data_IF_123053115590
#
_entry.id   IF_123053115590
#
_cell.length_a   1.000
_cell.length_b   1.000
_cell.length_c   1.000
_cell.angle_alpha   90.00
_cell.angle_beta   90.00
_cell.angle_gamma   90.00
#
_symmetry.space_group_name_H-M   'P 1'
#
loop_
_entity.id
_entity.type
_entity.pdbx_description
1 polymer ?
#
# COMPACT_ATOMS: atom_id res chain seq x y z
N UNK A 1 33.57 7.03 19.59
CA UNK A 1 32.34 6.67 19.45
C UNK A 1 31.44 6.39 18.42
N UNK A 2 31.31 5.13 18.45
CA UNK A 2 30.52 4.97 17.21
C UNK A 2 28.78 5.76 16.75
N UNK A 3 28.51 6.24 16.07
CA UNK A 3 27.60 6.95 15.81
C UNK A 3 26.21 6.29 16.18
N UNK A 4 25.36 6.04 16.62
CA UNK A 4 24.18 5.53 17.46
C UNK A 4 23.09 5.59 16.38
N UNK A 5 23.24 5.88 14.73
CA UNK A 5 21.99 6.50 14.11
C UNK A 5 21.99 5.61 12.51
N UNK A 6 23.01 4.56 12.45
CA UNK A 6 22.88 3.29 12.03
C UNK A 6 21.89 2.63 12.50
N UNK A 7 20.23 3.12 11.99
CA UNK A 7 18.91 2.04 11.93
C UNK A 7 19.76 0.78 11.02
N UNK A 8 19.46 -0.53 12.16
CA UNK A 8 20.09 -1.65 11.85
C UNK A 8 18.78 -1.95 10.35
N UNK A 9 19.58 -2.06 9.33
CA UNK A 9 18.44 -2.17 8.20
C UNK A 9 17.87 -4.08 8.63
N UNK A 10 16.85 -4.30 8.58
CA UNK A 10 15.89 -5.08 8.54
C UNK A 10 15.97 -5.81 7.14
N UNK A 11 17.20 -6.64 7.17
CA UNK A 11 16.65 -7.48 5.77
C UNK A 11 15.78 -8.60 5.63
N UNK A 12 15.08 -8.66 6.45
CA UNK A 12 13.73 -9.42 5.79
C UNK A 12 12.55 -9.07 5.54
N UNK A 13 12.52 -7.66 5.38
CA UNK A 13 11.73 -6.54 4.43
C UNK A 13 12.26 -6.71 3.08
N UNK A 14 13.38 -7.27 2.56
CA UNK A 14 13.28 -6.93 1.05
C UNK A 14 13.63 -8.05 0.57
N UNK A 15 12.45 -9.27 0.73
CA UNK A 15 12.22 -10.35 0.69
C UNK A 15 10.26 -9.98 0.20
N UNK A 16 9.76 -10.99 -0.79
CA UNK A 16 8.35 -10.43 -0.90
C UNK A 16 7.50 -11.14 0.50
N UNK A 17 7.84 -12.18 0.91
CA UNK A 17 7.14 -12.50 2.16
C UNK A 17 7.07 -11.85 2.88
N UNK A 18 8.58 -10.76 3.20
CA UNK A 18 8.93 -10.31 4.10
C UNK A 18 7.89 -8.86 4.58
N UNK A 19 8.17 -8.17 3.60
CA UNK A 19 7.06 -7.14 2.18
C UNK A 19 5.56 -7.01 2.89
N UNK A 20 5.29 -8.29 2.30
CA UNK A 20 3.70 -8.75 2.59
C UNK A 20 3.28 -8.68 4.22
N UNK A 21 4.17 -9.79 4.33
CA UNK A 21 3.74 -9.51 6.45
C UNK A 21 3.65 -7.90 6.68
N UNK A 22 5.09 -7.53 6.68
CA UNK A 22 4.60 -5.83 7.06
C UNK A 22 3.79 -5.04 6.95
N UNK A 23 3.60 -5.17 5.32
CA UNK A 23 2.18 -4.42 4.58
C UNK A 23 0.99 -4.82 5.64
N UNK A 24 0.64 -6.22 6.28
CA UNK A 24 -0.45 -6.40 6.45
C UNK A 24 -0.29 -6.35 7.72
N UNK A 25 0.99 -5.80 8.72
CA UNK A 25 1.31 -5.68 9.96
C UNK A 25 0.71 -4.29 10.45
N UNK A 26 1.11 -3.47 9.42
CA UNK A 26 0.68 -1.88 9.15
C UNK A 26 -0.82 -1.90 9.07
N UNK A 27 -1.04 -2.20 7.88
CA UNK A 27 -2.73 -1.98 7.64
C UNK A 27 -3.27 -2.82 8.85
N UNK A 28 -3.19 -3.69 9.61
CA UNK A 28 -4.01 -4.05 10.49
C UNK A 28 -3.81 -2.72 11.78
N UNK A 29 -2.74 -1.91 11.85
CA UNK A 29 -2.70 -0.78 13.05
C UNK A 29 -3.49 0.32 12.77
N UNK A 30 -4.15 0.67 11.34
CA UNK A 30 -4.98 1.60 11.09
C UNK A 30 -5.79 1.95 11.37
N UNK A 31 -6.26 3.07 11.73
CA UNK A 31 -7.47 3.51 12.23
C UNK A 31 -8.52 3.28 10.91
N UNK A 32 -10.23 2.87 11.33
CA UNK A 32 -11.23 3.31 10.13
C UNK A 32 -10.81 4.44 9.36
N UNK A 33 -10.91 5.29 9.98
CA UNK A 33 -10.80 6.17 9.21
C UNK A 33 -9.68 6.41 8.05
N UNK A 34 -8.50 6.34 8.51
CA UNK A 34 -6.79 5.66 7.70
C UNK A 34 -7.68 4.73 6.61
N UNK A 35 -7.96 3.84 6.90
CA UNK A 35 -8.66 2.66 5.79
C UNK A 35 -9.33 3.24 4.90
N UNK A 36 -10.84 4.29 5.46
CA UNK A 36 -11.65 4.73 4.67
C UNK A 36 -11.02 5.74 3.78
N UNK A 37 -9.77 6.37 4.53
CA UNK A 37 -9.22 7.36 3.21
C UNK A 37 -8.40 6.53 2.43
N UNK A 38 -7.59 5.58 2.20
CA UNK A 38 -6.90 4.89 1.74
C UNK A 38 -7.96 4.34 0.32
N UNK A 39 -9.07 3.51 0.99
CA UNK A 39 -9.80 3.15 0.02
C UNK A 39 -10.76 4.21 -1.23
N UNK A 40 -10.92 5.65 -0.69
CA UNK A 40 -11.20 6.65 -1.55
C UNK A 40 -9.94 7.24 -2.76
N UNK A 41 -8.73 7.24 -2.13
CA UNK A 41 -8.10 7.71 -2.90
C UNK A 41 -7.73 6.66 -3.85
N UNK A 42 -7.53 5.16 -3.24
CA UNK A 42 -7.18 3.96 -4.86
C UNK A 42 -8.66 3.97 -5.12
N UNK A 43 -9.78 4.58 -5.07
CA UNK A 43 -10.87 4.52 -6.38
C UNK A 43 -10.96 5.90 -7.31
N UNK A 44 -9.87 7.25 -6.43
CA UNK A 44 -9.82 8.08 -7.38
C UNK A 44 -8.83 7.90 -8.35
N UNK A 45 -7.93 7.00 -8.28
CA UNK A 45 -6.70 6.59 -8.71
C UNK A 45 -7.09 5.47 -9.50
N UNK A 46 -7.92 4.62 -9.37
CA UNK A 46 -9.32 3.58 -10.39
C UNK A 46 -9.33 4.39 -11.60
N UNK A 47 -10.29 5.61 -10.92
CA UNK A 47 -10.81 6.53 -12.03
C UNK A 47 -10.22 6.85 -12.98
N UNK A 48 -8.88 7.44 -12.71
CA UNK A 48 -8.18 8.09 -13.46
C UNK A 48 -7.19 7.35 -14.11
N UNK A 49 -7.05 6.27 -13.68
CA UNK A 49 -6.30 5.11 -14.47
C UNK A 49 -7.16 4.34 -15.60
N UNK A 50 -8.32 4.05 -15.60
CA UNK A 50 -9.36 3.16 -15.61
C UNK A 50 -10.14 4.11 -17.07
N UNK A 51 -9.59 5.80 -16.96
CA UNK A 51 -10.59 6.36 -17.73
C UNK A 51 -9.96 6.22 -19.49
N UNK A 52 -10.29 5.19 -20.20
CA UNK A 52 -10.76 4.76 -21.29
C UNK A 52 -10.50 3.14 -21.26
N UNK A 53 -11.29 2.56 -20.89
CA UNK A 53 -11.50 0.93 -21.19
C UNK A 53 -13.10 1.41 -21.94
N UNK A 54 -13.30 0.86 -23.13
CA UNK A 54 -14.67 1.02 -23.73
C UNK A 54 -15.36 0.45 -23.46
N UNK A 55 -16.38 0.27 -22.88
CA UNK A 55 -17.75 -0.04 -22.15
C UNK A 55 -18.05 -0.78 -23.71
N UNK A 56 -18.00 -2.37 -23.94
CA UNK A 56 -18.39 -2.40 -25.01
C UNK A 56 -19.50 -2.69 -24.80
N UNK A 57 -20.49 -2.17 -24.25
CA UNK A 57 -22.34 -2.25 -24.59
C UNK A 57 -22.40 -2.85 -25.01
N UNK A 58 -22.77 -4.73 -24.72
CA UNK A 58 -23.35 -5.56 -25.61
C UNK A 58 -24.72 -5.33 -25.84
N UNK A 59 -25.56 -5.55 -26.65
CA UNK A 59 -26.89 -4.99 -27.52
C UNK A 59 -27.45 -6.05 -26.77
#
# INVERSE_FOLDING_TARGET
>A
MPRSDEKSIDWSLTTWDGAEREQLRRWAQLSLEEILRAQEEMQSLAERLGGSAPTTKAK
#
